data_IF_742501430563
#
_entry.id   IF_742501430563
#
_cell.length_a   1.000
_cell.length_b   1.000
_cell.length_c   1.000
_cell.angle_alpha   90.00
_cell.angle_beta   90.00
_cell.angle_gamma   90.00
#
_symmetry.space_group_name_H-M   'P 1'
#
loop_
_entity.id
_entity.type
_entity.pdbx_description
1 polymer ?
#
# COMPACT_ATOMS: atom_id res chain seq x y z
N UNK A 1 -9.44 -17.83 -12.71
CA UNK A 1 -10.30 -17.97 -11.74
C UNK A 1 -11.39 -17.51 -11.71
N UNK A 2 -12.16 -17.60 -10.49
CA UNK A 2 -13.68 -16.75 -9.98
C UNK A 2 -13.45 -16.08 -8.92
N UNK A 3 -14.04 -15.08 -8.56
CA UNK A 3 -14.00 -14.57 -7.75
C UNK A 3 -15.09 -15.31 -6.73
N UNK A 4 -16.07 -15.53 -6.61
CA UNK A 4 -16.84 -17.43 -6.00
C UNK A 4 -15.73 -17.83 -5.27
N UNK A 5 -14.56 -17.96 -5.90
CA UNK A 5 -13.68 -19.95 -5.32
C UNK A 5 -12.90 -18.54 -3.90
N UNK A 6 -12.73 -17.24 -4.39
CA UNK A 6 -11.95 -16.09 -3.51
C UNK A 6 -13.15 -16.16 -2.04
N UNK A 7 -14.27 -15.74 -2.56
CA UNK A 7 -15.47 -15.38 -1.54
C UNK A 7 -15.71 -16.68 -0.98
N UNK A 8 -15.52 -17.79 -1.42
CA UNK A 8 -16.18 -18.58 -0.67
C UNK A 8 -14.49 -19.47 0.63
N UNK A 9 -13.42 -18.96 0.08
CA UNK A 9 -12.39 -19.41 0.77
C UNK A 9 -12.23 -18.54 1.83
N UNK A 10 -12.46 -17.35 2.10
CA UNK A 10 -12.44 -16.06 3.23
C UNK A 10 -13.71 -16.24 4.07
N UNK A 11 -14.69 -16.55 3.29
CA UNK A 11 -15.89 -16.20 4.00
C UNK A 11 -16.24 -17.20 4.90
N UNK A 12 -16.19 -18.96 3.62
CA UNK A 12 -16.57 -20.11 4.83
C UNK A 12 -15.65 -21.21 5.29
N UNK A 13 -14.13 -21.10 4.45
CA UNK A 13 -13.63 -22.27 4.54
C UNK A 13 -12.30 -22.11 5.72
N UNK A 14 -11.84 -20.45 5.86
CA UNK A 14 -10.89 -19.95 6.75
C UNK A 14 -12.45 -19.75 8.19
N UNK A 15 -12.00 -19.96 9.13
CA UNK A 15 -12.32 -19.78 10.44
C UNK A 15 -11.66 -18.81 11.43
N UNK A 16 -10.12 -18.51 11.21
CA UNK A 16 -9.66 -17.67 11.80
C UNK A 16 -8.28 -17.98 11.11
N UNK A 17 -7.07 -16.94 11.49
CA UNK A 17 -5.81 -16.68 10.64
C UNK A 17 -4.77 -18.07 10.81
N UNK A 18 -5.15 -18.78 11.66
CA UNK A 18 -4.48 -20.20 12.08
C UNK A 18 -4.75 -21.21 10.95
N UNK A 19 -5.69 -20.98 10.25
CA UNK A 19 -5.87 -21.98 8.99
C UNK A 19 -5.37 -21.65 7.69
N UNK A 20 -4.58 -20.55 7.51
CA UNK A 20 -4.31 -20.66 6.64
C UNK A 20 -2.64 -21.76 6.34
N UNK A 21 -2.66 -21.67 4.76
CA UNK A 21 -1.39 -22.75 4.84
C UNK A 21 -0.62 -22.16 4.12
N UNK A 22 0.24 -20.78 4.12
CA UNK A 22 1.12 -20.20 4.16
C UNK A 22 1.05 -19.47 5.06
N UNK A 23 2.36 -19.13 5.09
CA UNK A 23 2.94 -17.78 5.90
C UNK A 23 2.89 -16.33 4.85
N UNK A 24 2.56 -16.44 3.67
CA UNK A 24 2.39 -15.46 2.85
C UNK A 24 1.59 -14.27 3.45
N UNK A 25 0.68 -14.68 4.19
CA UNK A 25 -0.22 -14.08 4.81
C UNK A 25 -0.03 -13.40 6.24
N UNK A 26 0.90 -13.72 6.81
CA UNK A 26 0.84 -13.83 8.80
C UNK A 26 2.11 -13.49 8.74
N UNK A 27 3.67 -13.67 7.95
CA UNK A 27 5.13 -12.97 8.54
C UNK A 27 4.82 -11.56 8.60
N UNK A 28 4.42 -10.97 8.93
CA UNK A 28 4.23 -9.44 9.40
C UNK A 28 5.41 -9.42 10.67
N UNK A 29 6.37 -8.67 10.24
CA UNK A 29 7.36 -8.02 11.43
C UNK A 29 6.18 -7.89 12.21
N UNK A 30 6.63 -7.58 13.72
CA UNK A 30 5.91 -7.31 14.47
C UNK A 30 5.30 -5.90 14.69
N UNK A 31 4.09 -5.56 15.22
CA UNK A 31 3.19 -4.37 15.29
C UNK A 31 3.95 -3.58 15.93
N UNK A 32 4.45 -2.36 15.15
CA UNK A 32 5.17 -1.33 15.66
C UNK A 32 4.55 -0.30 17.09
N UNK A 33 5.48 -0.20 17.82
CA UNK A 33 4.89 -0.29 19.49
C UNK A 33 4.17 1.13 19.36
N UNK A 34 4.12 1.41 18.51
CA UNK A 34 3.18 3.23 18.89
C UNK A 34 1.84 2.52 18.28
N UNK A 35 1.47 1.18 16.99
CA UNK A 35 0.39 1.10 16.79
C UNK A 35 -0.25 0.02 17.71
N UNK A 36 0.77 -0.70 18.54
CA UNK A 36 0.18 -1.50 19.91
C UNK A 36 -1.31 -1.35 20.78
N UNK A 37 -0.99 -0.18 21.10
CA UNK A 37 -2.34 0.33 21.70
C UNK A 37 -3.95 0.75 20.95
N UNK A 38 -3.09 0.80 19.84
CA UNK A 38 -4.43 0.75 18.48
C UNK A 38 -5.04 -0.25 18.59
N UNK A 39 -4.40 -1.34 18.69
CA UNK A 39 -4.36 -2.70 18.04
C UNK A 39 -5.51 -3.78 19.39
N UNK A 40 -5.13 -3.46 20.50
CA UNK A 40 -5.72 -3.30 21.83
C UNK A 40 -6.96 -2.94 21.96
N UNK A 41 -7.11 -1.35 21.34
CA UNK A 41 -8.77 -1.26 21.18
C UNK A 41 -9.48 -1.84 20.16
N UNK A 42 -9.04 -2.76 19.40
CA UNK A 42 -9.70 -3.03 18.67
C UNK A 42 -9.96 -4.78 19.20
N UNK A 43 -11.70 -5.42 18.78
CA UNK A 43 -12.18 -6.32 19.36
C UNK A 43 -11.84 -7.54 18.69
N UNK A 44 -12.32 -8.38 20.16
CA UNK A 44 -10.76 -9.98 19.63
C UNK A 44 -11.44 -10.82 18.43
N UNK A 45 -12.89 -10.82 18.57
CA UNK A 45 -13.18 -11.75 17.27
C UNK A 45 -12.91 -10.69 16.10
N UNK A 46 -13.06 -9.47 15.68
CA UNK A 46 -12.07 -8.38 14.65
C UNK A 46 -11.26 -8.89 14.45
N UNK A 47 -9.83 -8.83 15.47
CA UNK A 47 -8.86 -9.65 15.38
C UNK A 47 -8.18 -10.91 15.01
N UNK A 48 -9.20 -11.86 15.82
CA UNK A 48 -8.89 -12.96 15.21
C UNK A 48 -9.07 -13.50 13.23
N UNK A 49 -10.51 -12.83 13.23
CA UNK A 49 -10.61 -12.98 11.36
C UNK A 49 -9.87 -11.95 10.48
N UNK A 50 -8.39 -11.69 10.88
CA UNK A 50 -7.66 -11.24 10.07
C UNK A 50 -6.76 -12.00 9.26
N UNK A 51 -6.60 -11.56 8.08
CA UNK A 51 -5.82 -12.22 6.84
C UNK A 51 -4.54 -11.32 5.64
N UNK A 52 -4.32 -10.01 6.48
CA UNK A 52 -3.44 -9.30 5.78
C UNK A 52 -1.84 -9.20 6.26
N UNK A 53 -1.47 -9.35 5.19
CA UNK A 53 0.27 -9.67 5.02
C UNK A 53 0.93 -8.01 5.73
N UNK A 54 0.12 -8.32 7.48
CA UNK A 54 1.06 -6.65 8.32
C UNK A 54 0.28 -5.70 8.44
N UNK A 55 0.89 -4.62 9.09
CA UNK A 55 0.09 -3.61 9.47
C UNK A 55 0.35 -2.75 8.28
N UNK A 56 -0.89 -1.68 7.92
CA UNK A 56 -1.01 -1.05 6.58
C UNK A 56 -1.89 -0.04 7.42
N UNK A 57 -0.72 1.37 7.96
CA UNK A 57 -0.83 2.45 8.48
C UNK A 57 0.22 3.37 7.92
N UNK A 58 -0.68 4.07 7.15
CA UNK A 58 0.19 5.68 6.60
C UNK A 58 -0.18 6.70 7.59
N UNK A 59 1.22 7.36 7.62
CA UNK A 59 1.44 8.59 8.22
C UNK A 59 -0.05 9.67 8.33
N UNK A 60 -0.43 10.38 8.87
CA UNK A 60 -0.49 11.78 8.90
C UNK A 60 -1.87 11.81 8.67
N UNK A 61 -2.79 11.41 9.34
CA UNK A 61 -4.46 10.58 9.17
C UNK A 61 -5.34 11.24 9.90
N UNK A 62 -5.15 12.07 10.62
CA UNK A 62 -6.04 13.00 11.33
C UNK A 62 -6.68 13.98 10.78
N UNK A 63 -8.41 13.46 10.79
CA UNK A 63 -9.17 14.51 10.15
C UNK A 63 -9.38 14.08 8.93
N UNK A 64 -8.61 12.85 8.35
CA UNK A 64 -8.92 12.53 6.68
C UNK A 64 -9.96 11.45 6.63
N UNK A 65 -10.28 11.39 4.96
CA UNK A 65 -11.11 10.28 4.68
C UNK A 65 -10.79 9.34 4.47
N UNK A 66 -10.82 8.37 4.80
CA UNK A 66 -10.14 6.66 4.31
C UNK A 66 -11.06 5.54 4.27
N UNK A 67 -10.23 5.11 2.67
CA UNK A 67 -10.80 3.80 2.33
C UNK A 67 -10.29 2.80 2.29
N UNK A 68 -10.52 1.50 2.51
CA UNK A 68 -9.84 0.29 2.82
C UNK A 68 -10.57 -0.80 1.90
N UNK A 69 -9.32 -1.06 0.98
CA UNK A 69 -10.04 -1.81 -0.07
C UNK A 69 -9.90 -3.57 0.29
N UNK A 70 -11.06 -4.31 0.40
CA UNK A 70 -11.02 -5.64 1.01
C UNK A 70 -10.71 -5.67 2.38
N UNK A 71 -11.42 -4.74 3.39
CA UNK A 71 -11.41 -4.59 4.74
C UNK A 71 -11.47 -5.93 5.22
N UNK A 72 -12.24 -7.06 5.05
CA UNK A 72 -12.30 -7.71 6.15
C UNK A 72 -13.53 -7.85 6.90
N UNK A 73 -12.95 -8.40 8.22
CA UNK A 73 -14.13 -8.09 9.73
C UNK A 73 -13.43 -6.60 10.29
N UNK A 74 -12.44 -5.59 9.51
CA UNK A 74 -12.64 -4.80 9.56
C UNK A 74 -11.25 -4.19 10.67
N UNK A 75 -10.46 -4.96 10.92
CA UNK A 75 -9.37 -4.47 12.25
C UNK A 75 -8.74 -3.45 11.58
N UNK A 76 -8.09 -2.83 10.14
CA UNK A 76 -7.75 -2.27 9.92
C UNK A 76 -8.41 -0.99 9.82
N UNK A 77 -9.30 -0.87 9.46
CA UNK A 77 -10.76 0.43 9.66
C UNK A 77 -10.75 0.44 10.53
N UNK A 78 -10.61 -0.19 11.83
CA UNK A 78 -11.12 0.34 13.11
C UNK A 78 -9.58 0.49 13.77
N UNK A 79 -8.81 0.25 13.20
CA UNK A 79 -7.30 0.68 13.92
C UNK A 79 -7.62 2.69 13.38
N UNK A 80 -7.13 2.64 12.49
CA UNK A 80 -7.53 3.73 11.08
C UNK A 80 -8.45 4.40 11.56
N UNK A 81 -9.54 4.21 11.93
CA UNK A 81 -10.74 5.04 12.95
C UNK A 81 -10.42 5.93 13.66
N UNK A 82 -9.18 4.94 15.04
CA UNK A 82 -8.79 6.18 16.01
C UNK A 82 -7.75 6.92 15.74
N UNK A 83 -6.82 6.96 14.17
CA UNK A 83 -6.09 7.95 14.05
C UNK A 83 -6.81 8.74 13.00
N UNK A 84 -7.52 8.62 12.37
CA UNK A 84 -8.77 9.53 11.60
C UNK A 84 -9.60 10.75 12.63
N UNK A 85 -9.47 10.03 13.79
CA UNK A 85 -10.66 10.72 14.73
C UNK A 85 -11.90 10.61 14.34
N UNK A 86 -12.43 11.63 15.71
CA UNK A 86 -14.18 12.14 15.76
C UNK A 86 -13.92 12.58 14.10
N UNK A 87 -13.62 13.39 13.39
CA UNK A 87 -13.68 14.52 12.40
C UNK A 87 -13.47 13.86 11.13
N UNK A 88 -12.53 12.47 11.27
CA UNK A 88 -12.05 11.96 9.91
C UNK A 88 -13.64 10.82 9.47
N UNK A 89 -13.47 10.12 8.73
CA UNK A 89 -14.08 8.63 8.17
C UNK A 89 -13.50 7.61 7.71
N UNK A 90 -13.66 6.59 7.90
CA UNK A 90 -13.04 5.34 7.50
C UNK A 90 -14.20 4.63 6.82
N UNK A 91 -14.40 4.29 5.66
CA UNK A 91 -14.92 3.58 4.66
C UNK A 91 -14.28 1.50 4.64
N UNK A 92 -14.64 0.90 4.99
CA UNK A 92 -14.47 -0.02 4.15
C UNK A 92 -15.46 -0.95 3.11
N UNK A 93 -14.88 -1.83 2.18
CA UNK A 93 -15.34 -2.55 1.38
C UNK A 93 -14.53 -3.51 1.40
N UNK A 94 -15.79 -4.67 1.71
CA UNK A 94 -15.41 -6.43 1.15
C UNK A 94 -16.24 -7.18 0.58
N UNK A 95 -16.00 -8.07 -0.07
CA UNK A 95 -17.30 -8.38 -1.28
C UNK A 95 -18.04 -10.00 -0.39
N UNK A 96 -17.31 -10.52 1.11
CA UNK A 96 -17.76 -11.57 2.03
C UNK A 96 -18.66 -11.24 2.88
N UNK A 97 -19.97 -11.77 2.98
CA UNK A 97 -20.74 -10.98 3.78
C UNK A 97 -20.66 -11.35 5.37
N UNK A 98 -19.95 -12.83 5.51
CA UNK A 98 -19.40 -13.34 6.84
C UNK A 98 -18.72 -12.06 7.46
N UNK A 99 -17.34 -11.75 6.92
CA UNK A 99 -16.38 -10.71 7.35
C UNK A 99 -17.64 -9.63 7.62
N UNK A 100 -17.68 -8.82 6.79
CA UNK A 100 -18.77 -7.36 7.22
C UNK A 100 -19.93 -7.33 8.32
N UNK A 101 -20.42 -8.95 8.09
CA UNK A 101 -21.06 -8.85 9.50
C UNK A 101 -20.55 -8.95 10.72
N UNK A 102 -19.50 -9.72 10.97
CA UNK A 102 -18.49 -9.25 11.92
C UNK A 102 -17.99 -7.85 12.11
N UNK A 103 -17.01 -7.12 11.25
CA UNK A 103 -17.03 -5.94 11.27
C UNK A 103 -18.14 -5.19 11.40
N UNK A 104 -19.69 -4.68 11.48
CA UNK A 104 -20.46 -4.13 11.85
C UNK A 104 -21.44 -4.68 13.22
N UNK A 105 -21.12 -5.74 13.70
CA UNK A 105 -22.08 -6.50 14.99
C UNK A 105 -20.81 -5.89 15.73
N UNK A 106 -19.50 -5.50 15.71
CA UNK A 106 -18.24 -4.48 16.58
C UNK A 106 -18.50 -2.84 16.23
N UNK A 107 -19.33 -2.36 15.77
CA UNK A 107 -18.83 -0.82 15.54
C UNK A 107 -19.61 -0.03 16.53
N UNK A 108 -20.59 -0.30 17.26
CA UNK A 108 -21.18 0.63 18.77
C UNK A 108 -19.41 0.30 19.95
N UNK A 109 -19.56 -1.04 20.21
CA UNK A 109 -18.50 -1.36 20.92
C UNK A 109 -16.88 -0.53 20.64
N UNK A 110 -16.25 -0.41 19.78
CA UNK A 110 -15.57 0.29 19.17
C UNK A 110 -15.64 1.63 19.43
N UNK A 111 -16.90 2.29 18.79
CA UNK A 111 -16.97 3.84 19.21
C UNK A 111 -17.18 3.83 20.46
N UNK A 112 -18.03 3.07 21.82
CA UNK A 112 -17.60 3.54 22.55
C UNK A 112 -16.24 3.30 23.34
N UNK A 113 -15.36 2.45 22.85
CA UNK A 113 -14.32 2.02 23.33
C UNK A 113 -12.94 3.52 23.10
N UNK A 114 -13.27 4.03 21.91
CA UNK A 114 -12.71 5.58 21.25
C UNK A 114 -13.24 6.33 21.71
N UNK A 115 -13.94 6.21 22.81
CA UNK A 115 -14.75 7.96 22.91
C UNK A 115 -15.36 8.38 22.11
N UNK A 116 -15.98 8.09 20.96
CA UNK A 116 -16.76 8.66 19.71
C UNK A 116 -18.29 8.87 20.09
N UNK A 117 -18.56 9.69 19.63
CA UNK A 117 -20.25 10.34 20.01
C UNK A 117 -21.02 10.25 18.97
N UNK A 118 -20.13 9.39 18.13
CA UNK A 118 -21.06 9.18 16.28
C UNK A 118 -20.06 8.17 15.81
N UNK A 119 -20.55 7.06 14.80
CA UNK A 119 -19.41 6.57 14.17
C UNK A 119 -18.23 7.11 12.96
N UNK A 120 -17.77 6.55 13.01
CA UNK A 120 -16.83 7.83 11.71
C UNK A 120 -16.56 6.00 11.06
N UNK A 121 -17.12 5.22 11.27
CA UNK A 121 -16.96 4.06 9.86
C UNK A 121 -17.72 3.88 9.57
N UNK A 122 -17.77 3.29 7.96
CA UNK A 122 -19.16 2.26 7.64
C UNK A 122 -18.69 1.70 6.71
N UNK A 123 -19.29 0.48 6.25
CA UNK A 123 -18.87 -1.05 5.78
C UNK A 123 -19.62 -0.80 4.65
N UNK A 124 -19.09 -1.16 3.86
CA UNK A 124 -19.60 -1.59 1.80
C UNK A 124 -19.39 -3.01 1.75
N UNK A 125 -20.63 -3.25 0.99
CA UNK A 125 -20.46 -4.82 0.34
C UNK A 125 -20.05 -4.65 -1.04
N UNK A 126 -19.01 -5.43 -1.81
CA UNK A 126 -18.80 -4.76 -3.04
C UNK A 126 -17.39 -5.54 -3.72
N UNK A 127 -17.44 -5.53 -5.06
CA UNK A 127 -16.28 -5.34 -5.71
C UNK A 127 -15.40 -4.70 -5.42
N UNK A 128 -13.87 -4.87 -5.59
CA UNK A 128 -12.72 -3.80 -5.46
C UNK A 128 -12.56 -3.31 -6.80
N UNK A 129 -12.56 -4.40 -8.05
CA UNK A 129 -12.81 -4.47 -9.41
C UNK A 129 -13.67 -3.42 -9.96
N UNK A 130 -14.99 -3.14 -8.78
CA UNK A 130 -16.22 -2.06 -9.56
C UNK A 130 -16.43 -1.43 -8.69
N UNK A 131 -15.48 -0.32 -8.15
CA UNK A 131 -15.97 0.50 -7.09
C UNK A 131 -16.66 1.63 -7.52
N UNK A 132 -16.55 1.82 -8.80
CA UNK A 132 -17.82 2.66 -9.07
C UNK A 132 -19.36 2.44 -9.10
N UNK A 133 -19.59 0.92 -8.90
CA UNK A 133 -20.86 0.55 -8.39
C UNK A 133 -21.21 0.89 -6.75
N UNK A 134 -20.30 1.30 -6.12
CA UNK A 134 -20.40 1.62 -5.03
C UNK A 134 -21.31 3.02 -4.39
N UNK A 135 -21.26 3.83 -5.49
CA UNK A 135 -21.90 5.23 -5.12
C UNK A 135 -20.74 6.13 -4.24
N UNK A 136 -20.03 5.47 -4.46
CA UNK A 136 -18.51 6.63 -3.80
C UNK A 136 -18.42 7.88 -4.51
N UNK A 137 -18.51 8.94 -4.07
CA UNK A 137 -18.17 9.96 -5.17
C UNK A 137 -16.53 10.62 -5.30
N UNK A 138 -16.36 10.65 -6.67
CA UNK A 138 -15.15 10.63 -7.41
C UNK A 138 -14.23 11.87 -6.40
N UNK A 139 -12.71 11.04 -6.74
CA UNK A 139 -11.72 12.79 -5.70
C UNK A 139 -12.11 13.31 -4.40
N UNK A 140 -12.65 11.97 -3.60
CA UNK A 140 -13.35 12.11 -2.38
C UNK A 140 -12.52 12.10 -1.34
N UNK A 141 -11.82 10.51 -1.73
CA UNK A 141 -11.17 10.08 -0.52
C UNK A 141 -9.23 10.74 -0.38
N UNK A 142 -9.09 10.69 1.08
CA UNK A 142 -7.64 11.47 1.15
C UNK A 142 -6.87 10.05 1.09
N UNK A 143 -6.61 9.48 1.56
CA UNK A 143 -6.36 7.84 1.32
C UNK A 143 -6.94 6.62 1.23
N UNK A 144 -6.71 5.95 0.20
CA UNK A 144 -7.27 4.68 0.30
C UNK A 144 -5.72 3.22 0.99
N UNK A 145 -6.11 2.57 1.42
CA UNK A 145 -5.55 1.30 2.29
C UNK A 145 -5.87 0.19 1.49
N UNK A 146 -5.05 -0.82 1.43
CA UNK A 146 -5.51 -2.53 1.13
C UNK A 146 -4.30 -3.06 1.50
N UNK A 147 -4.68 -4.74 2.13
CA UNK A 147 -3.35 -5.47 2.57
C UNK A 147 -3.86 -6.70 2.05
N UNK A 148 -3.19 -7.37 1.07
CA UNK A 148 -3.06 -8.23 0.33
C UNK A 148 -4.13 -8.89 -0.21
N UNK A 149 -4.88 -7.93 -0.70
CA UNK A 149 -6.19 -8.02 -1.43
C UNK A 149 -6.49 -7.79 -3.32
N UNK A 150 -5.75 -6.64 -3.63
CA UNK A 150 -5.45 -6.86 -5.25
C UNK A 150 -4.89 -7.45 -5.82
N UNK A 151 -4.06 -8.47 -5.11
CA UNK A 151 -3.83 -9.98 -5.88
C UNK A 151 -4.77 -10.62 -5.77
N UNK A 152 -5.56 -10.74 -4.98
CA UNK A 152 -7.04 -11.80 -4.98
C UNK A 152 -7.54 -11.27 -6.19
N UNK A 153 -7.82 -9.96 -6.53
CA UNK A 153 -8.71 -9.46 -7.86
C UNK A 153 -8.37 -10.19 -9.14
N UNK A 154 -9.01 -10.35 -9.99
CA UNK A 154 -9.37 -10.56 -11.67
C UNK A 154 -9.10 -9.77 -12.36
N UNK A 155 -9.19 -8.36 -12.08
CA UNK A 155 -8.82 -7.25 -12.45
C UNK A 155 -7.77 -6.24 -12.20
N UNK A 156 -6.69 -6.19 -11.84
CA UNK A 156 -6.08 -5.23 -10.75
C UNK A 156 -6.02 -3.90 -11.80
N UNK A 157 -5.94 -4.08 -13.03
CA UNK A 157 -5.77 -2.56 -13.74
C UNK A 157 -7.07 -1.56 -13.09
N UNK A 158 -8.35 -2.34 -13.09
CA UNK A 158 -9.59 -2.16 -13.03
C UNK A 158 -9.64 -1.26 -11.47
N UNK A 159 -9.12 -2.39 -10.22
CA UNK A 159 -8.73 -1.74 -9.29
C UNK A 159 -8.35 -0.37 -9.26
N UNK A 160 -6.77 -0.37 -10.08
CA UNK A 160 -6.05 0.93 -9.68
C UNK A 160 -6.53 1.94 -10.28
N UNK A 161 -7.28 2.02 -11.15
CA UNK A 161 -8.20 2.65 -11.85
C UNK A 161 -9.18 3.47 -10.93
N UNK A 162 -9.95 2.17 -10.48
CA UNK A 162 -11.08 3.11 -9.72
C UNK A 162 -10.85 3.52 -8.29
N UNK A 163 -9.52 3.25 -7.38
CA UNK A 163 -8.50 3.75 -6.57
C UNK A 163 -8.22 5.38 -6.62
N UNK A 164 -7.01 5.18 -8.58
CA UNK A 164 -7.11 6.92 -8.20
C UNK A 164 -8.23 7.95 -9.10
N UNK A 165 -9.21 7.47 -9.31
CA UNK A 165 -10.99 8.47 -9.60
C UNK A 165 -10.98 8.66 -8.41
N UNK A 166 -10.86 7.65 -6.97
CA UNK A 166 -12.15 7.93 -5.97
C UNK A 166 -10.79 8.81 -5.11
N UNK A 167 -9.69 9.12 -5.40
CA UNK A 167 -8.60 9.85 -4.54
C UNK A 167 -8.65 11.44 -4.79
N UNK A 168 -8.70 11.87 -3.57
CA UNK A 168 -8.47 13.73 -4.16
C UNK A 168 -6.73 13.72 -4.94
N UNK A 169 -7.06 14.75 -5.38
CA UNK A 169 -5.54 15.43 -5.90
C UNK A 169 -4.84 15.56 -4.46
N UNK A 170 -3.47 15.08 -4.90
CA UNK A 170 -2.32 14.93 -3.68
C UNK A 170 -2.91 13.46 -2.42
N UNK A 171 -4.11 12.95 -2.74
CA UNK A 171 -4.37 11.48 -2.12
C UNK A 171 -3.32 10.54 -2.73
N UNK A 172 -3.38 9.35 -1.84
CA UNK A 172 -2.61 8.66 -1.64
C UNK A 172 -3.09 7.24 -2.04
N UNK A 173 -3.13 6.19 -2.50
CA UNK A 173 -3.25 4.85 -2.20
C UNK A 173 -1.60 4.34 -1.53
N UNK A 174 -1.83 3.75 -0.52
CA UNK A 174 -1.20 3.18 0.47
C UNK A 174 -1.01 1.35 0.73
N UNK A 175 -0.87 0.67 0.05
CA UNK A 175 -0.59 -0.63 0.17
C UNK A 175 0.29 -1.62 0.27
N UNK A 176 -0.12 -2.97 0.91
CA UNK A 176 0.97 -3.62 1.19
C UNK A 176 0.10 -4.98 0.11
N UNK A 177 1.29 -5.70 -0.55
CA UNK A 177 1.03 -6.86 -1.27
C UNK A 177 2.20 -7.85 -1.93
N UNK A 178 1.91 -9.54 -2.23
CA UNK A 178 2.74 -10.44 -2.62
C UNK A 178 2.93 -9.73 -3.88
N UNK A 179 4.15 -9.41 -4.25
CA UNK A 179 5.06 -9.85 -5.37
C UNK A 179 6.11 -10.79 -6.02
N UNK A 180 6.55 -11.15 -7.21
CA UNK A 180 7.24 -12.34 -7.46
C UNK A 180 8.24 -11.25 -8.27
N UNK A 181 9.81 -12.67 -8.09
CA UNK A 181 10.49 -12.01 -9.34
C UNK A 181 10.27 -12.36 -10.39
N UNK A 182 9.54 -13.29 -10.92
CA UNK A 182 9.25 -13.85 -12.14
C UNK A 182 7.41 -13.92 -12.67
N UNK A 183 7.22 -13.84 -13.99
CA UNK A 183 5.74 -14.16 -14.27
C UNK A 183 5.54 -15.25 -14.18
N UNK A 184 4.51 -16.10 -13.06
CA UNK A 184 4.09 -17.23 -12.85
C UNK A 184 3.48 -17.92 -13.73
N UNK A 185 4.25 -19.03 -14.17
CA UNK A 185 3.16 -20.63 -15.00
C UNK A 185 1.51 -20.20 -14.59
N UNK A 186 0.74 -20.49 -15.46
CA UNK A 186 -1.07 -20.73 -15.38
C UNK A 186 -0.94 -21.73 -14.53
N UNK A 187 -0.29 -23.17 -14.33
CA UNK A 187 -0.92 -23.81 -13.25
C UNK A 187 -0.22 -23.08 -11.75
N UNK A 188 0.45 -21.85 -11.86
CA UNK A 188 0.68 -21.69 -10.95
C UNK A 188 -0.62 -20.86 -10.26
N UNK A 189 -1.08 -20.32 -11.23
CA UNK A 189 -1.84 -19.08 -10.86
C UNK A 189 -3.41 -19.10 -11.08
N UNK A 190 -3.69 -20.87 -11.64
CA UNK A 190 -4.97 -21.48 -11.94
C UNK A 190 -5.26 -22.24 -10.37
N UNK A 191 -3.83 -22.47 -9.52
CA UNK A 191 -4.28 -23.42 -8.45
C UNK A 191 -4.88 -22.73 -7.39
N UNK A 192 -5.89 -23.30 -6.92
CA UNK A 192 -6.95 -22.69 -5.24
C UNK A 192 -6.56 -22.06 -4.69
N UNK A 193 -5.79 -23.30 -4.13
CA UNK A 193 -4.82 -22.81 -2.32
C UNK A 193 -3.94 -21.58 -2.65
N UNK A 194 -3.05 -21.08 -3.96
CA UNK A 194 -1.77 -20.80 -4.16
C UNK A 194 -2.86 -19.40 -4.58
N UNK A 195 -3.67 -19.21 -5.44
CA UNK A 195 -4.15 -18.32 -5.02
C UNK A 195 -5.18 -17.21 -4.07
N UNK A 196 -6.21 -18.32 -3.49
CA UNK A 196 -6.67 -17.71 -2.06
C UNK A 196 -5.19 -17.67 -1.18
N UNK A 197 -4.11 -17.99 -1.39
CA UNK A 197 -3.30 -17.43 -0.24
C UNK A 197 -2.27 -15.99 -1.00
N UNK A 198 -2.72 -15.52 -1.48
CA UNK A 198 -2.57 -14.42 -2.64
C UNK A 198 -1.16 -14.78 -3.31
N UNK A 199 -0.38 -16.28 -3.48
CA UNK A 199 0.96 -16.61 -4.28
C UNK A 199 0.65 -16.61 -5.54
N UNK A 200 -0.53 -17.25 -5.86
CA UNK A 200 -1.19 -17.35 -7.55
C UNK A 200 -1.50 -16.29 -8.23
N UNK A 201 -1.81 -15.17 -7.27
CA UNK A 201 -2.57 -13.86 -8.01
C UNK A 201 -0.95 -12.79 -8.35
N UNK A 202 -0.24 -13.27 -7.29
CA UNK A 202 1.28 -12.10 -7.25
C UNK A 202 1.58 -11.55 -8.70
N UNK A 203 1.65 -10.49 -8.76
CA UNK A 203 1.99 -10.13 -10.22
C UNK A 203 3.98 -9.82 -10.22
N UNK A 204 4.29 -10.52 -11.01
CA UNK A 204 6.11 -9.79 -11.28
C UNK A 204 6.24 -8.85 -11.23
N UNK A 205 6.77 -8.15 -10.25
CA UNK A 205 7.44 -6.48 -9.66
C UNK A 205 7.35 -5.93 -11.34
N UNK A 206 8.11 -5.72 -12.05
CA UNK A 206 7.89 -5.31 -13.47
C UNK A 206 6.67 -5.16 -14.04
N UNK A 207 6.23 -5.81 -13.91
CA UNK A 207 4.57 -5.77 -14.88
C UNK A 207 3.72 -4.60 -13.87
N UNK A 208 3.99 -4.68 -12.19
CA UNK A 208 2.45 -3.77 -11.74
C UNK A 208 3.45 -2.35 -11.87
N UNK A 209 4.61 -1.89 -12.25
CA UNK A 209 4.89 -0.59 -12.33
C UNK A 209 4.20 0.03 -13.40
N UNK A 210 4.59 -0.69 -14.52
CA UNK A 210 3.29 0.09 -15.79
C UNK A 210 2.22 0.03 -15.68
N UNK A 211 1.49 -0.69 -14.68
CA UNK A 211 -0.08 -1.06 -14.72
C UNK A 211 -0.25 0.12 -13.72
N UNK A 212 0.32 0.16 -12.56
CA UNK A 212 0.20 1.75 -11.88
C UNK A 212 0.21 2.98 -12.52
N UNK A 213 1.30 3.09 -13.41
CA UNK A 213 1.43 3.89 -14.40
C UNK A 213 0.17 4.38 -15.38
N UNK A 214 -0.58 3.18 -16.03
CA UNK A 214 -0.99 3.13 -16.72
C UNK A 214 -2.83 3.98 -15.58
N UNK A 215 -2.85 3.80 -14.76
CA UNK A 215 -3.56 3.84 -14.11
C UNK A 215 -3.53 5.33 -13.74
N UNK A 216 -2.57 5.95 -14.10
CA UNK A 216 -2.44 7.42 -13.12
C UNK A 216 -1.22 7.81 -11.91
N UNK A 217 -0.47 6.80 -11.84
CA UNK A 217 0.17 6.66 -10.67
C UNK A 217 1.37 7.24 -11.52
N UNK A 218 2.31 8.04 -11.62
CA UNK A 218 3.19 8.45 -12.38
C UNK A 218 4.82 7.82 -11.58
N UNK A 219 4.84 7.83 -10.30
CA UNK A 219 5.83 7.65 -10.08
C UNK A 219 5.51 6.75 -8.39
N UNK A 220 5.29 4.72 -8.83
CA UNK A 220 4.88 4.29 -7.63
C UNK A 220 6.42 4.07 -6.43
N UNK A 221 6.36 4.13 -5.30
CA UNK A 221 7.49 4.27 -4.34
C UNK A 221 7.43 3.09 -3.55
N UNK A 222 8.13 2.38 -3.76
CA UNK A 222 8.51 1.10 -2.72
C UNK A 222 8.61 1.59 -1.65
N UNK A 223 7.95 1.76 -0.18
CA UNK A 223 8.44 1.64 1.05
C UNK A 223 9.58 1.09 1.97
N UNK A 224 8.74 -0.46 1.78
CA UNK A 224 9.20 -1.64 2.27
C UNK A 224 9.07 -3.00 1.43
N UNK A 225 9.99 -3.82 1.65
CA UNK A 225 10.06 -5.47 0.98
C UNK A 225 10.70 -6.42 1.86
N UNK A 226 10.07 -7.28 1.76
CA UNK A 226 11.06 -8.56 2.54
C UNK A 226 10.81 -9.94 1.57
N UNK A 227 11.52 -10.44 1.50
CA UNK A 227 11.51 -11.81 1.24
C UNK A 227 10.33 -12.74 1.79
N UNK A 228 9.06 -13.71 1.10
CA UNK A 228 8.53 -14.92 2.07
C UNK A 228 9.11 -16.10 1.66
N UNK A 229 9.15 -16.90 2.95
CA UNK A 229 9.67 -17.86 3.14
C UNK A 229 8.38 -18.93 3.20
N UNK A 230 8.25 -19.67 1.80
CA UNK A 230 7.20 -20.68 1.60
C UNK A 230 7.80 -22.25 2.81
N UNK A 231 7.16 -22.08 3.50
CA UNK A 231 7.49 -23.61 4.64
C UNK A 231 7.05 -24.87 4.19
N UNK A 232 5.93 -24.50 3.65
CA UNK A 232 5.04 -25.73 3.07
C UNK A 232 5.82 -26.16 1.88
N UNK A 233 6.60 -27.48 1.86
CA UNK A 233 6.70 -28.00 0.69
C UNK A 233 5.95 -28.78 -0.34
N UNK A 234 4.78 -29.22 -0.19
CA UNK A 234 3.95 -29.38 -1.34
C UNK A 234 3.85 -28.03 -2.34
N UNK A 235 3.99 -26.39 -1.72
CA UNK A 235 3.38 -25.60 -2.12
C UNK A 235 4.87 -24.96 -2.86
N UNK A 236 5.98 -25.47 -2.03
CA UNK A 236 7.24 -25.11 -3.04
C UNK A 236 7.81 -25.78 -4.27
N UNK A 237 6.92 -27.43 -4.36
CA UNK A 237 7.10 -28.08 -5.85
C UNK A 237 6.04 -27.22 -6.75
N UNK A 238 5.55 -26.92 -6.43
CA UNK A 238 4.24 -26.29 -7.15
C UNK A 238 4.79 -24.60 -8.03
N UNK A 239 5.20 -24.06 -6.87
CA UNK A 239 6.13 -22.41 -7.45
C UNK A 239 7.19 -22.70 -7.73
N UNK A 240 7.99 -23.72 -7.77
CA UNK A 240 9.18 -24.24 -8.11
C UNK A 240 10.63 -23.05 -7.72
N UNK A 241 11.21 -22.22 -8.24
CA UNK A 241 12.01 -21.47 -8.54
C UNK A 241 11.48 -20.12 -7.81
N UNK A 242 10.55 -19.92 -7.98
CA UNK A 242 9.99 -18.52 -8.14
C UNK A 242 10.33 -18.40 -6.74
N UNK A 243 10.60 -16.75 -6.42
CA UNK A 243 10.96 -16.38 -5.33
C UNK A 243 9.54 -15.24 -5.20
N UNK A 244 8.82 -15.23 -3.91
CA UNK A 244 7.82 -14.15 -3.61
C UNK A 244 8.35 -13.28 -2.75
N UNK A 245 7.52 -11.82 -2.56
CA UNK A 245 8.37 -10.91 -1.59
C UNK A 245 7.01 -10.31 -1.03
N UNK A 246 6.88 -10.07 0.05
CA UNK A 246 5.60 -9.10 0.72
C UNK A 246 5.98 -7.23 0.20
N UNK A 247 5.68 -6.57 -0.42
CA UNK A 247 5.90 -5.20 -0.68
C UNK A 247 5.33 -4.16 -0.09
N UNK A 248 5.26 -3.43 0.42
CA UNK A 248 4.07 -2.05 0.99
C UNK A 248 4.65 -0.61 -0.06
N UNK A 249 3.73 -0.15 -1.13
CA UNK A 249 3.69 0.71 -2.15
C UNK A 249 3.02 2.05 -1.37
N UNK A 250 3.87 2.81 -2.03
CA UNK A 250 3.07 4.25 -1.99
C UNK A 250 2.55 5.39 -3.54
N UNK A 251 1.00 5.32 -4.02
CA UNK A 251 1.27 6.28 -5.10
C UNK A 251 0.46 7.07 -4.63
N UNK A 252 0.87 8.35 -5.17
CA UNK A 252 0.12 9.33 -5.27
C UNK A 252 -0.53 9.90 -6.23
N UNK A 253 -2.03 10.80 -6.05
CA UNK A 253 -2.52 11.01 -7.34
C UNK A 253 -1.88 12.42 -7.34
N UNK A 254 -1.23 13.01 -8.24
CA UNK A 254 -0.37 14.51 -8.17
C UNK A 254 -0.49 14.46 -9.95
N UNK A 255 -0.68 15.28 -10.07
CA UNK A 255 -0.52 16.26 -11.63
C UNK A 255 1.40 16.57 -11.66
N UNK A 256 1.76 16.76 -12.45
CA UNK A 256 3.37 16.93 -12.67
C UNK A 256 4.23 16.43 -11.73
N UNK A 257 4.10 15.08 -12.03
CA UNK A 257 5.25 13.78 -11.68
C UNK A 257 5.61 13.68 -13.03
N UNK A 258 7.03 13.47 -12.78
CA UNK A 258 7.91 13.87 -14.35
C UNK A 258 8.05 12.12 -13.99
N UNK A 259 8.87 11.25 -15.04
CA UNK A 259 9.29 10.03 -15.90
C UNK A 259 10.28 9.35 -15.00
N UNK A 260 11.37 10.82 -14.76
CA UNK A 260 12.44 10.50 -14.18
C UNK A 260 12.80 11.26 -12.56
N UNK A 261 14.00 11.13 -11.83
CA UNK A 261 14.06 11.63 -10.78
C UNK A 261 14.69 13.42 -11.36
N UNK A 262 13.86 14.50 -12.03
CA UNK A 262 14.85 15.76 -12.10
C UNK A 262 15.04 16.66 -10.88
N UNK A 263 15.98 17.28 -11.10
CA UNK A 263 16.82 17.96 -10.10
C UNK A 263 16.79 19.53 -10.37
N UNK A 264 15.60 20.39 -9.13
CA UNK A 264 15.33 21.44 -9.36
C UNK A 264 16.01 22.44 -8.66
N UNK A 265 16.87 21.45 -7.87
CA UNK A 265 17.78 22.01 -6.54
C UNK A 265 17.13 22.69 -5.20
N UNK A 266 15.68 21.31 -5.18
CA UNK A 266 15.37 21.78 -4.08
C UNK A 266 15.39 20.60 -2.72
N UNK A 267 15.21 20.97 -1.73
CA UNK A 267 15.18 20.50 -0.70
C UNK A 267 14.10 20.70 0.37
N UNK A 268 14.46 19.84 1.43
CA UNK A 268 13.24 19.62 2.29
C UNK A 268 13.58 19.94 3.86
N UNK A 269 12.58 20.47 5.33
CA UNK A 269 13.20 19.68 6.64
C UNK A 269 12.13 19.05 6.71
N UNK A 270 11.80 17.81 7.44
CA UNK A 270 10.91 17.76 8.46
C UNK A 270 10.91 18.38 9.89
N UNK A 271 9.68 18.52 10.28
CA UNK A 271 9.81 19.33 11.46
C UNK A 271 9.41 18.55 12.69
N UNK A 272 9.40 16.98 12.87
CA UNK A 272 9.22 16.33 13.66
C UNK A 272 7.89 16.33 14.32
N UNK A 273 6.85 16.66 13.66
CA UNK A 273 5.72 17.54 14.15
C UNK A 273 4.21 16.13 14.19
N UNK A 274 5.41 14.80 13.49
CA UNK A 274 3.87 13.91 13.73
C UNK A 274 4.65 12.64 14.68
N UNK A 275 3.10 12.92 15.95
CA UNK A 275 3.60 12.17 16.92
C UNK A 275 4.17 10.39 17.06
N UNK A 276 3.91 10.06 15.87
CA UNK A 276 4.42 8.58 15.52
C UNK A 276 5.89 8.90 15.07
N UNK A 277 6.57 9.47 14.60
CA UNK A 277 7.76 10.17 13.89
C UNK A 277 8.50 10.91 14.06
N UNK A 278 9.04 10.74 15.54
CA UNK A 278 9.36 12.13 16.24
C UNK A 278 10.44 13.19 15.46
N UNK A 279 11.62 11.53 15.44
CA UNK A 279 12.87 11.56 15.06
C UNK A 279 12.84 12.02 13.36
N UNK A 280 12.40 10.95 12.70
CA UNK A 280 12.70 10.59 11.08
C UNK A 280 11.31 10.72 10.70
N UNK A 281 10.51 11.43 9.14
CA UNK A 281 9.92 10.64 8.43
C UNK A 281 10.60 10.01 7.36
N UNK A 282 9.95 8.38 7.09
CA UNK A 282 10.33 7.72 6.28
C UNK A 282 9.46 7.90 4.96
N UNK A 283 9.10 8.81 3.95
CA UNK A 283 8.31 8.42 2.93
C UNK A 283 8.81 7.08 1.59
N UNK A 284 10.00 6.52 1.78
CA UNK A 284 10.05 5.48 1.09
C UNK A 284 10.94 4.63 0.91
N UNK A 285 11.75 3.47 1.03
CA UNK A 285 12.57 3.05 1.22
C UNK A 285 14.32 3.51 0.86
N UNK A 286 14.63 4.95 0.39
CA UNK A 286 15.28 5.86 0.05
C UNK A 286 15.17 7.12 0.78
N UNK A 287 14.35 7.37 1.20
CA UNK A 287 13.79 8.59 1.83
C UNK A 287 13.82 8.81 2.63
N UNK A 288 14.55 8.49 4.08
CA UNK A 288 14.15 8.89 5.62
C UNK A 288 14.95 10.17 6.10
N UNK A 289 14.41 11.29 6.41
CA UNK A 289 14.18 12.61 6.43
C UNK A 289 14.37 12.99 8.02
N UNK A 290 15.35 12.82 8.36
CA UNK A 290 15.74 13.11 10.09
C UNK A 290 14.93 14.83 10.32
N UNK A 291 15.13 14.58 11.57
CA UNK A 291 14.16 15.89 11.86
C UNK A 291 15.32 17.06 11.78
N UNK A 292 14.87 18.23 11.47
CA UNK A 292 15.07 18.99 11.55
C UNK A 292 16.62 19.28 10.43
N UNK A 293 16.96 18.37 10.03
CA UNK A 293 18.11 18.06 8.82
C UNK A 293 17.74 18.63 7.38
N UNK A 294 18.77 19.13 7.12
CA UNK A 294 17.65 19.89 5.30
C UNK A 294 18.40 18.27 4.53
N UNK A 295 17.37 17.74 3.75
CA UNK A 295 17.17 16.55 3.00
C UNK A 295 16.99 17.17 1.20
N UNK A 296 18.05 16.83 0.31
CA UNK A 296 17.69 17.10 -1.00
C UNK A 296 16.88 16.08 -1.61
N UNK A 297 16.20 17.10 -2.22
CA UNK A 297 14.92 16.09 -2.99
C UNK A 297 14.89 16.11 -4.20
N UNK A 298 14.27 14.95 -5.50
CA UNK A 298 13.67 15.68 -6.65
C UNK A 298 12.64 16.02 -6.47
N UNK A 299 12.46 17.03 -7.68
CA UNK A 299 11.14 17.23 -8.54
C UNK A 299 9.73 16.55 -7.69
N UNK A 300 10.07 15.60 -8.16
CA UNK A 300 8.63 14.31 -7.53
C UNK A 300 8.78 14.48 -5.90
N UNK A 301 9.63 14.10 -5.51
CA UNK A 301 9.72 13.89 -3.99
C UNK A 301 9.34 14.98 -3.80
N UNK A 302 9.72 16.31 -3.70
CA UNK A 302 9.23 17.95 -3.08
C UNK A 302 7.99 17.68 -3.68
N UNK A 303 7.02 17.83 -4.72
CA UNK A 303 5.61 17.40 -5.15
C UNK A 303 4.71 16.44 -3.91
N UNK A 304 5.51 15.15 -3.81
CA UNK A 304 5.17 14.40 -3.02
C UNK A 304 4.69 14.94 -1.45
N UNK A 305 5.95 15.59 -1.01
CA UNK A 305 5.98 16.46 0.71
C UNK A 305 5.14 17.86 0.68
N UNK A 306 5.16 18.57 -0.63
CA UNK A 306 4.36 19.77 -1.22
C UNK A 306 3.15 20.03 -1.01
N UNK A 307 2.73 18.89 -2.11
CA UNK A 307 1.41 19.13 -2.17
C UNK A 307 0.22 17.83 -1.79
N UNK A 308 0.99 17.67 -0.72
CA UNK A 308 -0.02 16.22 -0.33
C UNK A 308 -0.65 17.02 1.24
N UNK A 309 -1.09 15.80 2.03
CA UNK A 309 -1.39 16.23 3.48
C UNK A 309 -0.19 15.82 3.99
N UNK A 310 1.00 15.68 3.68
CA UNK A 310 2.36 16.02 4.05
C UNK A 310 3.22 17.35 4.55
N UNK A 311 2.39 18.05 3.84
CA UNK A 311 2.50 19.89 3.28
C UNK A 311 2.78 20.36 4.70
N UNK A 312 2.00 20.49 5.88
CA UNK A 312 2.26 21.20 7.46
C UNK A 312 3.55 20.48 7.64
N UNK A 313 3.83 19.05 7.94
CA UNK A 313 5.15 18.85 8.92
C UNK A 313 6.60 19.34 8.18
N UNK A 314 6.48 19.91 6.65
CA UNK A 314 7.98 20.20 6.26
C UNK A 314 8.10 21.76 6.08
N UNK A 315 9.33 22.19 6.12
CA UNK A 315 9.70 23.49 5.70
C UNK A 315 10.51 23.24 3.89
N UNK A 316 9.97 23.98 3.15
CA UNK A 316 9.67 23.74 1.72
C UNK A 316 11.36 24.28 0.97
N UNK A 317 11.88 23.76 0.28
CA UNK A 317 13.04 24.93 -0.25
C UNK A 317 13.69 24.83 -1.36
N UNK A 318 13.61 25.80 -2.29
CA UNK A 318 13.56 25.63 -3.64
C UNK A 318 12.26 26.10 -4.12
N UNK A 319 12.13 25.89 -5.61
CA UNK A 319 11.12 25.86 -6.78
C UNK A 319 11.46 24.85 -8.30
N UNK A 320 10.41 25.40 -9.05
CA UNK A 320 10.88 24.75 -10.33
C UNK A 320 10.94 25.54 -11.20
N UNK A 321 11.78 26.90 -11.25
CA UNK A 321 12.76 28.01 -11.72
C UNK A 321 13.54 27.53 -12.54
N UNK A 322 14.35 26.58 -12.35
CA UNK A 322 16.04 26.02 -12.67
C UNK A 322 15.81 24.40 -12.73
N UNK A 323 16.13 24.42 -13.86
CA UNK A 323 16.25 22.95 -14.24
C UNK A 323 17.70 22.11 -13.81
N UNK A 324 18.49 21.55 -13.07
CA UNK A 324 19.43 21.14 -13.50
C UNK A 324 20.32 19.90 -14.11
N UNK A 325 19.30 19.12 -14.72
CA UNK A 325 19.20 17.37 -15.19
C UNK A 325 18.59 16.79 -14.10
N UNK A 326 19.43 15.55 -14.51
CA UNK A 326 19.08 14.25 -13.73
C UNK A 326 19.22 14.56 -12.13
N UNK A 327 18.71 14.18 -11.28
CA UNK A 327 19.50 14.58 -9.78
C UNK A 327 19.89 13.01 -9.83
N UNK A 328 21.06 13.52 -9.04
CA UNK A 328 22.12 12.35 -8.08
C UNK A 328 21.86 10.99 -7.74
N UNK A 329 22.81 9.93 -8.16
CA UNK A 329 22.29 9.15 -8.15
C UNK A 329 20.65 7.94 -7.91
N UNK A 330 20.20 8.86 -8.77
CA UNK A 330 18.38 8.10 -9.09
C UNK A 330 18.51 7.17 -9.94
N UNK A 331 19.12 6.61 -10.23
CA UNK A 331 19.30 5.43 -11.32
C UNK A 331 18.89 5.79 -12.58
N UNK A 332 18.89 6.76 -12.80
CA UNK A 332 18.74 7.46 -14.45
C UNK A 332 20.13 8.15 -14.68
N UNK A 333 20.51 7.63 -15.77
CA UNK A 333 22.13 8.34 -16.41
C UNK A 333 21.80 9.00 -17.60
N UNK A 334 22.79 10.01 -18.16
CA UNK A 334 22.57 11.10 -19.14
C UNK A 334 23.58 9.76 -20.50
N UNK A 335 22.25 9.42 -21.53
CA UNK A 335 22.87 8.54 -22.34
C UNK A 335 23.87 8.73 -23.44
N UNK A 336 24.29 9.77 -23.42
CA UNK A 336 25.32 10.65 -24.28
C UNK A 336 26.94 11.37 -23.55
N UNK A 337 26.78 10.91 -22.19
CA UNK A 337 27.72 11.09 -21.53
C UNK A 337 29.00 9.85 -22.33
N UNK A 338 29.77 10.64 -22.82
CA UNK A 338 31.21 9.94 -23.27
C UNK A 338 31.64 9.42 -22.70
N UNK A 339 31.66 8.09 -22.84
CA UNK A 339 32.48 6.64 -22.86
C UNK A 339 33.94 6.58 -22.62
N UNK A 340 34.92 7.33 -22.07
CA UNK A 340 36.19 7.16 -22.29
C UNK A 340 36.48 5.53 -22.31
N UNK A 341 36.58 4.95 -23.85
CA UNK A 341 36.87 4.15 -24.05
C UNK A 341 38.23 3.53 -23.34
N UNK A 342 38.56 3.23 -22.15
CA UNK A 342 39.28 2.27 -21.70
C UNK A 342 39.62 1.42 -21.85
N UNK A 343 40.47 0.76 -22.54
CA UNK A 343 40.57 -0.52 -23.15
C UNK A 343 40.10 -1.65 -22.11
N UNK A 344 38.73 -2.04 -22.20
CA UNK A 344 38.25 -2.89 -21.40
C UNK A 344 38.57 -4.33 -22.17
N UNK A 345 39.53 -5.36 -21.12
CA UNK A 345 39.59 -6.55 -21.21
C UNK A 345 37.86 -7.34 -21.60
N UNK A 346 37.86 -8.50 -22.51
CA UNK A 346 36.61 -8.78 -23.02
C UNK A 346 36.18 -8.94 -21.48
N UNK A 347 34.50 -8.82 -21.31
CA UNK A 347 33.35 -9.70 -21.07
C UNK A 347 32.02 -9.24 -21.37
N UNK A 348 31.30 -10.08 -22.54
CA UNK A 348 30.01 -10.94 -22.65
C UNK A 348 28.92 -9.22 -22.72
N UNK A 349 28.50 -9.14 -23.78
CA UNK A 349 27.24 -8.96 -24.11
C UNK A 349 25.94 -9.95 -23.79
N UNK A 350 24.88 -9.06 -23.07
CA UNK A 350 23.63 -10.24 -23.52
C UNK A 350 23.16 -8.64 -24.07
#
# INVERSE_FOLDING_TARGET
MNLEVVKNYYGKVLKSSEDLKTSACCDGGGVPSYLEPLLANVHEEVRAKYYGCGIIVPAALEGTRVLDLGSGSGRDVYMIAQLVGPNGEVVGVDMTDEQLATAEAHSDWHMRRFGFARPNVRFLKGYIESLEELGLEPASFDVIVSNCVINLSIDKSAVLRGAYDLLKPGGELYFADVYCDRRLPDSVRADPVLYGECLGGALYWNDFLPTAKRAGFLDPRLVTSKPLDIKNEAMKRKIGQAKFFSATYRLFKLDGLEPACEDYGQAVIYKGSLPDQPDAFELDGHHLIETGKVFPVCGNTWRMLADTRFAPHFDLIGDFSTHYGIFPDCGTAIPFATRTFAASKSGSCC
#
